data_IF_202801009951
#
_entry.id   IF_202801009951
#
_cell.length_a   1.000
_cell.length_b   1.000
_cell.length_c   1.000
_cell.angle_alpha   90.00
_cell.angle_beta   90.00
_cell.angle_gamma   90.00
#
_symmetry.space_group_name_H-M   'P 1'
#
loop_
_entity.id
_entity.type
_entity.pdbx_description
1 polymer ?
#
# COMPACT_ATOMS: atom_id res chain seq x y z
N UNK A 1 13.29 -9.73 9.69
CA UNK A 1 12.57 -9.79 8.80
C UNK A 1 12.20 -8.51 8.45
N UNK A 2 11.90 -8.26 7.48
CA UNK A 2 12.08 -6.50 6.33
C UNK A 2 11.17 -5.58 6.76
N UNK A 3 9.84 -5.99 7.62
CA UNK A 3 8.54 -5.46 8.24
C UNK A 3 8.60 -4.86 9.80
N UNK A 4 10.22 -5.11 10.27
CA UNK A 4 10.63 -4.78 11.40
C UNK A 4 10.27 -3.19 11.46
N UNK A 5 9.56 -2.52 12.80
CA UNK A 5 9.65 -0.81 12.54
C UNK A 5 10.70 -0.47 12.33
N UNK A 6 11.74 -1.03 13.13
CA UNK A 6 13.44 0.05 12.98
C UNK A 6 13.82 -0.19 11.95
N UNK A 7 13.31 -1.14 11.19
CA UNK A 7 13.42 -1.19 9.16
C UNK A 7 12.63 -0.31 8.38
N UNK A 8 11.33 -0.25 8.55
CA UNK A 8 10.55 0.65 8.04
C UNK A 8 10.78 1.86 8.27
N UNK A 9 11.18 2.67 9.54
CA UNK A 9 11.78 3.69 10.33
C UNK A 9 12.82 4.31 9.44
N UNK A 10 13.94 2.93 8.60
CA UNK A 10 15.25 3.52 8.29
C UNK A 10 15.17 4.07 6.54
N UNK A 11 14.23 2.84 6.01
CA UNK A 11 13.83 3.28 4.45
C UNK A 11 12.51 4.76 4.39
N UNK A 12 11.79 4.90 5.42
CA UNK A 12 11.32 6.82 5.64
C UNK A 12 12.47 7.38 6.28
N UNK A 13 13.67 7.67 6.71
CA UNK A 13 14.68 7.89 6.54
C UNK A 13 15.18 8.88 5.90
N UNK A 14 15.62 7.99 4.59
CA UNK A 14 15.64 7.99 2.87
C UNK A 14 14.74 9.40 2.43
N UNK A 15 13.49 9.13 2.78
CA UNK A 15 12.72 10.47 2.27
C UNK A 15 12.86 12.10 3.16
N UNK A 16 13.00 11.74 4.15
CA UNK A 16 13.25 12.42 5.77
C UNK A 16 14.87 13.08 5.38
N UNK A 17 15.62 12.10 4.41
CA UNK A 17 16.61 13.06 4.34
C UNK A 17 16.94 13.35 2.61
N UNK A 18 16.23 13.36 2.00
CA UNK A 18 15.83 14.16 1.15
C UNK A 18 14.91 15.18 1.22
N UNK A 19 13.91 14.99 2.24
CA UNK A 19 13.14 16.64 2.15
C UNK A 19 13.89 17.39 3.21
N UNK A 20 15.05 17.36 3.72
CA UNK A 20 16.20 18.34 4.78
C UNK A 20 16.54 18.78 3.72
N UNK A 21 17.01 17.97 2.45
CA UNK A 21 18.03 18.52 1.07
C UNK A 21 17.54 19.86 0.83
N UNK A 22 15.69 19.61 0.72
CA UNK A 22 15.12 20.60 0.01
C UNK A 22 14.74 21.97 0.91
N UNK A 23 14.46 21.24 2.18
CA UNK A 23 14.78 22.40 3.30
C UNK A 23 15.88 23.17 3.37
N UNK A 24 17.07 22.87 3.37
CA UNK A 24 17.89 23.79 2.91
C UNK A 24 18.38 24.53 2.06
N UNK A 25 17.96 23.97 0.28
CA UNK A 25 17.43 24.73 -0.38
C UNK A 25 16.56 25.78 -0.37
N UNK A 26 15.78 26.18 0.43
CA UNK A 26 14.54 26.65 0.98
C UNK A 26 14.57 28.04 1.88
N UNK A 27 15.93 27.71 2.35
CA UNK A 27 16.82 28.57 3.63
C UNK A 27 16.95 28.41 4.87
N UNK A 28 16.19 26.88 5.38
CA UNK A 28 15.95 26.49 6.39
C UNK A 28 17.73 25.69 6.71
N UNK A 29 17.80 25.69 8.33
CA UNK A 29 18.86 25.24 8.74
C UNK A 29 18.81 23.76 8.97
N UNK A 30 19.92 22.81 8.43
CA UNK A 30 19.59 21.14 8.44
C UNK A 30 18.50 20.74 9.64
N UNK A 31 19.14 21.20 10.68
CA UNK A 31 18.07 20.34 11.85
C UNK A 31 16.83 21.31 11.72
N UNK A 32 17.10 21.51 11.79
CA UNK A 32 15.17 23.06 12.26
C UNK A 32 14.37 22.54 11.18
N UNK A 33 14.50 21.88 9.62
CA UNK A 33 13.75 21.59 8.86
C UNK A 33 12.32 21.55 9.05
N UNK A 34 11.17 21.71 9.01
CA UNK A 34 10.03 21.57 9.76
C UNK A 34 9.58 20.22 8.54
N UNK A 35 10.17 18.79 8.77
CA UNK A 35 9.80 17.83 7.48
C UNK A 35 8.34 17.84 7.23
N UNK A 36 7.30 17.80 8.25
CA UNK A 36 5.84 17.62 7.82
C UNK A 36 5.60 18.55 7.29
N UNK A 37 5.92 19.67 7.45
CA UNK A 37 5.37 21.04 6.56
C UNK A 37 5.30 21.13 5.45
N UNK A 38 7.30 20.58 5.25
CA UNK A 38 7.52 20.74 4.09
C UNK A 38 6.80 19.17 3.04
N UNK A 39 6.78 17.77 3.82
CA UNK A 39 5.95 16.87 3.27
C UNK A 39 4.47 17.11 2.72
N UNK A 40 3.86 17.88 3.47
CA UNK A 40 2.37 18.41 3.17
C UNK A 40 2.27 19.25 1.71
N UNK A 41 3.96 20.23 1.32
CA UNK A 41 3.96 21.26 1.04
C UNK A 41 4.35 20.58 -0.41
N UNK A 42 5.28 19.58 -0.31
CA UNK A 42 5.50 18.93 -1.40
C UNK A 42 4.54 17.50 -1.74
N UNK A 43 3.52 17.71 -1.43
CA UNK A 43 2.48 16.51 -1.90
C UNK A 43 3.45 15.00 -1.64
N UNK A 44 4.21 14.46 -0.16
CA UNK A 44 4.72 13.80 -0.07
C UNK A 44 4.24 13.06 0.94
N UNK A 45 4.07 11.70 0.04
CA UNK A 45 2.72 11.05 1.41
C UNK A 45 4.40 9.73 1.92
N UNK A 46 4.15 9.40 2.70
CA UNK A 46 4.67 8.72 3.96
C UNK A 46 4.51 7.54 2.93
N UNK A 47 6.22 6.69 3.38
CA UNK A 47 6.79 5.61 2.06
C UNK A 47 5.89 4.57 2.41
N UNK A 48 5.13 4.52 3.83
CA UNK A 48 4.47 2.72 3.94
C UNK A 48 3.20 2.76 3.10
N UNK A 49 2.53 4.11 3.15
CA UNK A 49 1.19 4.43 2.44
C UNK A 49 1.04 3.80 1.22
N UNK A 50 2.40 4.81 0.18
CA UNK A 50 2.79 4.61 -1.14
C UNK A 50 2.64 3.37 -1.54
N UNK A 51 3.24 2.44 -0.50
CA UNK A 51 3.49 1.02 -0.83
C UNK A 51 2.36 0.32 -1.00
N UNK A 52 1.51 0.50 0.21
CA UNK A 52 -0.08 0.11 0.56
C UNK A 52 -0.74 0.65 -0.85
N UNK A 53 -1.10 1.65 -1.11
CA UNK A 53 -1.63 2.04 -2.58
C UNK A 53 -1.38 1.36 -3.76
N UNK A 54 0.40 1.12 -3.59
CA UNK A 54 1.07 0.35 -5.03
C UNK A 54 0.74 -1.05 -5.18
N UNK A 55 0.68 -1.82 -4.06
CA UNK A 55 0.49 -3.04 -4.06
C UNK A 55 -1.14 -3.19 -4.01
N UNK A 56 -1.65 -2.64 -3.72
CA UNK A 56 -3.48 -2.43 -4.48
C UNK A 56 -3.66 -1.99 -5.78
N UNK A 57 -3.36 -1.24 -6.57
CA UNK A 57 -2.95 -1.13 -7.55
C UNK A 57 -2.81 -2.14 -8.11
N UNK A 58 -1.47 -3.14 -8.31
CA UNK A 58 -0.75 -3.80 -8.42
C UNK A 58 -1.70 -4.96 -8.99
N UNK A 59 -2.49 -5.30 -7.35
CA UNK A 59 -3.57 -6.47 -7.26
C UNK A 59 -4.56 -6.13 -7.95
N UNK A 60 -5.26 -5.14 -8.43
CA UNK A 60 -6.45 -4.64 -9.35
C UNK A 60 -6.26 -5.22 -10.33
N UNK A 61 -4.58 -4.17 -10.82
CA UNK A 61 -4.31 -4.71 -12.53
C UNK A 61 -3.74 -6.54 -12.43
N UNK A 62 -3.36 -7.07 -11.74
CA UNK A 62 -3.40 -8.37 -12.38
C UNK A 62 -4.71 -9.39 -11.90
N UNK A 63 -5.94 -8.98 -11.38
CA UNK A 63 -6.81 -9.46 -11.10
C UNK A 63 -8.12 -9.12 -12.52
N UNK A 64 -7.97 -7.48 -12.79
CA UNK A 64 -8.73 -7.64 -14.35
C UNK A 64 -7.57 -7.46 -15.19
N UNK A 65 -7.06 -8.07 -15.20
CA UNK A 65 -5.86 -8.80 -16.59
C UNK A 65 -5.52 -7.92 -17.50
N UNK A 66 -4.87 -6.54 -16.61
CA UNK A 66 -4.28 -5.71 -16.81
C UNK A 66 -2.90 -6.11 -16.86
N UNK A 67 -2.29 -6.91 -16.26
CA UNK A 67 -1.10 -7.69 -15.84
C UNK A 67 -1.06 -9.39 -16.60
N UNK A 68 -1.10 -9.68 -17.49
CA UNK A 68 -0.79 -11.17 -17.86
C UNK A 68 0.16 -11.72 -17.13
N UNK A 69 -0.25 -12.43 -16.08
CA UNK A 69 0.65 -13.22 -14.74
C UNK A 69 0.13 -14.63 -14.40
N UNK A 70 0.11 -15.67 -15.07
CA UNK A 70 -1.20 -16.52 -14.92
C UNK A 70 -0.81 -17.21 -13.34
N UNK A 71 0.43 -17.30 -13.47
CA UNK A 71 1.23 -17.80 -12.04
C UNK A 71 1.14 -17.29 -10.66
N UNK A 72 0.81 -15.84 -11.06
CA UNK A 72 0.61 -14.74 -9.86
C UNK A 72 -0.71 -14.97 -9.55
N UNK A 73 -1.53 -14.99 -10.87
CA UNK A 73 -3.25 -14.61 -10.74
C UNK A 73 -3.41 -16.37 -9.76
N UNK A 74 -3.14 -17.93 -9.87
CA UNK A 74 -3.12 -18.69 -9.66
C UNK A 74 -2.65 -18.68 -7.87
N UNK A 75 -1.64 -18.31 -7.73
CA UNK A 75 -1.44 -17.86 -6.47
C UNK A 75 -2.49 -16.90 -5.43
N UNK A 76 -3.14 -16.27 -5.94
CA UNK A 76 -4.68 -15.86 -5.41
C UNK A 76 -5.39 -16.43 -4.50
N UNK A 77 -6.02 -16.55 -3.18
CA UNK A 77 -7.09 -17.28 -2.85
C UNK A 77 -8.29 -16.84 -2.82
N UNK A 78 -9.14 -16.55 -3.53
CA UNK A 78 -10.23 -16.15 -3.58
C UNK A 78 -11.46 -16.97 -2.47
N UNK A 79 -12.15 -16.48 -2.34
CA UNK A 79 -13.21 -16.42 -1.24
C UNK A 79 -14.66 -17.06 -1.73
N UNK A 80 -14.54 -18.12 -2.33
CA UNK A 80 -16.00 -18.90 -2.46
C UNK A 80 -17.04 -18.69 -1.85
N UNK A 81 -17.50 -17.66 -1.06
CA UNK A 81 -18.64 -17.47 -0.02
C UNK A 81 -19.66 -17.41 -0.65
N UNK A 82 -20.84 -18.29 -0.15
CA UNK A 82 -21.79 -17.79 -0.35
C UNK A 82 -23.04 -16.54 -0.31
N UNK A 83 -22.30 -16.18 0.84
CA UNK A 83 -22.74 -15.01 1.75
C UNK A 83 -22.26 -13.76 1.10
N UNK A 84 -23.27 -12.52 0.73
CA UNK A 84 -23.16 -11.79 0.44
C UNK A 84 -22.94 -10.43 1.90
N UNK A 85 -22.93 -11.15 2.88
CA UNK A 85 -22.32 -9.91 4.11
C UNK A 85 -21.21 -10.00 4.25
N UNK A 86 -19.86 -10.78 4.20
CA UNK A 86 -18.52 -10.85 4.00
C UNK A 86 -18.13 -10.51 2.73
N UNK A 87 -17.50 -8.61 3.11
CA UNK A 87 -17.14 -8.34 1.91
C UNK A 87 -15.64 -8.59 1.59
N UNK A 88 -15.31 -10.13 1.96
CA UNK A 88 -13.48 -10.32 1.94
C UNK A 88 -13.69 -11.01 0.74
N UNK A 89 -12.78 -10.12 -0.29
CA UNK A 89 -12.53 -10.75 -1.52
C UNK A 89 -11.55 -12.17 -1.41
N UNK A 90 -10.64 -12.17 -0.47
CA UNK A 90 -9.76 -13.04 -0.76
C UNK A 90 -9.80 -14.10 0.75
N UNK A 91 -9.53 -15.27 0.69
CA UNK A 91 -9.59 -16.10 2.04
C UNK A 91 -8.41 -16.16 2.96
N UNK A 92 -8.73 -16.22 3.72
CA UNK A 92 -7.44 -15.65 5.07
C UNK A 92 -6.96 -17.30 5.21
N UNK A 93 -5.47 -17.01 4.78
CA UNK A 93 -4.49 -17.92 5.23
C UNK A 93 -3.69 -17.96 6.58
N UNK A 94 -3.38 -19.15 7.12
CA UNK A 94 -2.40 -19.17 8.18
C UNK A 94 -0.58 -19.62 7.39
N UNK A 95 0.31 -18.61 7.75
CA UNK A 95 1.42 -18.35 7.66
C UNK A 95 2.36 -18.93 8.57
N UNK A 96 3.29 -20.01 7.91
CA UNK A 96 3.80 -20.55 9.45
C UNK A 96 5.37 -19.64 9.73
N UNK A 97 6.02 -19.07 9.17
CA UNK A 97 6.95 -18.03 9.25
C UNK A 97 6.23 -16.30 8.67
N UNK A 98 7.33 -15.76 9.80
CA UNK A 98 6.64 -13.99 9.50
C UNK A 98 7.37 -13.80 8.06
N UNK A 99 8.23 -14.72 7.57
CA UNK A 99 8.46 -14.33 6.23
C UNK A 99 7.61 -14.44 5.00
N UNK A 100 7.07 -15.33 5.14
CA UNK A 100 5.69 -16.12 4.34
C UNK A 100 5.07 -14.60 4.35
N UNK A 101 4.28 -14.67 5.65
CA UNK A 101 3.05 -13.75 6.24
C UNK A 101 3.66 -12.66 5.33
N UNK A 102 5.10 -11.69 5.84
CA UNK A 102 5.31 -10.94 5.19
C UNK A 102 5.37 -10.65 3.56
N UNK A 103 5.53 -11.66 2.57
CA UNK A 103 5.56 -11.76 1.14
C UNK A 103 4.51 -11.18 0.38
N UNK A 104 4.94 -10.79 -0.74
CA UNK A 104 3.90 -10.49 -1.78
C UNK A 104 2.85 -10.98 -1.80
N UNK A 105 2.19 -12.31 -2.08
CA UNK A 105 1.29 -12.11 -2.34
C UNK A 105 0.19 -12.45 -1.09
N UNK A 106 0.43 -12.84 0.03
CA UNK A 106 0.27 -12.42 1.29
C UNK A 106 -0.73 -11.52 1.84
N UNK A 107 0.55 -10.77 1.13
CA UNK A 107 0.45 -9.12 2.07
C UNK A 107 -0.42 -8.32 0.92
N UNK A 108 -0.88 -8.35 0.04
CA UNK A 108 -1.65 -8.29 -1.11
C UNK A 108 -2.96 -7.61 -0.48
N UNK A 109 -3.20 -9.69 -0.56
CA UNK A 109 -4.28 -10.35 -0.04
C UNK A 109 -4.86 -9.96 1.01
N UNK A 110 -4.28 -9.85 2.26
CA UNK A 110 -4.24 -9.26 3.22
C UNK A 110 -4.97 -7.50 3.31
N UNK A 111 -4.28 -7.19 2.26
CA UNK A 111 -4.45 -5.41 2.12
C UNK A 111 -5.60 -5.27 1.66
N UNK A 112 -5.96 -6.02 0.90
CA UNK A 112 -7.05 -6.23 0.05
C UNK A 112 -8.70 -6.09 0.67
N UNK A 113 -8.42 -7.66 1.90
CA UNK A 113 -9.38 -7.66 2.97
C UNK A 113 -9.62 -6.26 4.08
N UNK A 114 -8.65 -5.85 4.34
CA UNK A 114 -8.76 -4.41 4.95
C UNK A 114 -9.38 -3.69 4.82
N UNK A 115 -9.70 -3.71 3.37
CA UNK A 115 -10.20 -2.36 2.79
C UNK A 115 -11.95 -2.50 3.31
N UNK A 116 -12.24 -1.29 3.09
CA UNK A 116 -14.26 -0.90 3.64
C UNK A 116 -15.05 -1.97 2.38
N UNK A 117 -15.67 -2.74 2.68
CA UNK A 117 -16.20 -3.21 1.56
C UNK A 117 -16.73 -2.61 0.74
N UNK A 118 -17.00 -1.24 0.38
CA UNK A 118 -17.56 0.06 -0.89
C UNK A 118 -16.23 -0.17 -1.87
N UNK A 119 -15.03 -0.66 -1.11
CA UNK A 119 -14.12 -0.26 -2.48
C UNK A 119 -13.95 -1.39 -3.19
N UNK A 120 -14.42 -1.64 -4.56
CA UNK A 120 -14.60 -2.66 -5.43
C UNK A 120 -13.27 -2.15 -6.05
N UNK A 121 -12.79 -3.78 -6.19
CA UNK A 121 -11.94 -3.81 -7.72
C UNK A 121 -12.05 -3.77 -9.22
N UNK A 122 -13.43 -4.02 -9.05
CA UNK A 122 -14.04 -4.45 -10.22
C UNK A 122 -14.76 -3.50 -11.07
N UNK A 123 -15.41 -2.23 -10.67
CA UNK A 123 -16.50 -1.10 -11.12
C UNK A 123 -15.38 0.23 -11.50
N UNK A 124 -14.22 0.22 -10.65
CA UNK A 124 -13.67 1.61 -11.11
C UNK A 124 -12.90 1.57 -11.96
N UNK A 125 -12.62 2.57 -13.25
CA UNK A 125 -11.04 2.71 -13.84
C UNK A 125 -9.76 2.97 -12.81
N UNK A 126 -8.84 2.70 -13.43
CA UNK A 126 -7.58 2.87 -12.22
C UNK A 126 -6.94 3.90 -11.63
N UNK A 127 -7.33 4.61 -12.16
CA UNK A 127 -7.43 6.18 -11.58
C UNK A 127 -8.37 6.39 -10.57
N UNK A 128 -9.87 6.11 -10.65
CA UNK A 128 -11.28 6.10 -9.79
C UNK A 128 -10.56 5.39 -8.55
N UNK A 129 -10.20 3.87 -9.14
CA UNK A 129 -9.75 3.59 -7.84
C UNK A 129 -8.52 3.93 -6.65
N UNK A 130 -7.65 4.50 -7.72
CA UNK A 130 -6.76 5.05 -6.61
C UNK A 130 -6.78 5.97 -6.10
N UNK A 131 -8.10 6.65 -6.32
CA UNK A 131 -8.81 7.98 -5.35
C UNK A 131 -9.49 7.45 -4.25
N UNK A 132 -9.85 6.59 -4.50
CA UNK A 132 -10.65 5.88 -3.13
C UNK A 132 -9.92 5.07 -2.59
N UNK A 133 -8.65 4.40 -2.69
CA UNK A 133 -8.11 4.46 -1.85
C UNK A 133 -7.08 5.46 -1.25
N UNK A 134 -7.11 6.31 -2.06
CA UNK A 134 -5.86 7.69 -1.13
C UNK A 134 -7.46 8.06 -0.04
N UNK A 135 -8.48 8.37 -0.68
CA UNK A 135 -9.52 8.90 0.87
C UNK A 135 -10.03 7.73 1.84
N UNK A 136 -9.71 6.79 1.54
CA UNK A 136 -9.64 5.32 2.70
C UNK A 136 -8.07 5.20 3.51
N UNK A 137 -7.14 5.47 2.91
CA UNK A 137 -6.33 5.88 3.68
C UNK A 137 -6.21 6.78 4.50
N UNK A 138 -6.98 8.03 4.52
CA UNK A 138 -6.64 9.09 5.11
C UNK A 138 -5.79 10.35 4.37
N UNK A 139 -5.06 9.74 3.60
CA UNK A 139 -4.77 10.71 2.41
C UNK A 139 -5.24 11.74 1.26
#
# INVERSE_FOLDING_TARGET
SPYQIGLIDSLEHIQNRFIRMIGLRLGFEYRNVPLNALKLHLNLMPLHLRRQVTDLLFLKKLICSVIEAPQLLEGLDFRASRQLRHPQLFARQHYTTQYLFHSALPRLQRLANNLPGELDFFSAGSDGFKKSILTCLDF
#
